data_IF_203240692611
#
_entry.id   IF_203240692611
#
_cell.length_a   1.000
_cell.length_b   1.000
_cell.length_c   1.000
_cell.angle_alpha   90.00
_cell.angle_beta   90.00
_cell.angle_gamma   90.00
#
_symmetry.space_group_name_H-M   'P 1'
#
loop_
_entity.id
_entity.type
_entity.pdbx_description
1 polymer ?
#
# COMPACT_ATOMS: atom_id res chain seq x y z
N UNK A 1 -27.82 -0.42 10.28
CA UNK A 1 -28.03 -1.69 9.24
C UNK A 1 -27.22 -2.64 10.18
N UNK A 2 -27.48 -2.71 11.44
CA UNK A 2 -26.73 -3.48 12.64
C UNK A 2 -27.56 -5.32 12.86
N UNK A 3 -28.84 -4.79 12.75
CA UNK A 3 -30.00 -5.44 13.75
C UNK A 3 -30.48 -7.05 13.03
N UNK A 4 -30.35 -7.29 11.81
CA UNK A 4 -29.98 -8.81 11.11
C UNK A 4 -28.96 -9.50 11.43
N UNK A 5 -28.03 -8.95 11.43
CA UNK A 5 -26.84 -9.45 11.55
C UNK A 5 -26.74 -10.22 12.89
N UNK A 6 -26.64 -9.27 14.04
CA UNK A 6 -26.46 -10.23 15.28
C UNK A 6 -27.91 -11.05 15.91
N UNK A 7 -28.70 -10.88 15.32
CA UNK A 7 -30.11 -12.07 15.13
C UNK A 7 -29.61 -13.08 14.67
N UNK A 8 -29.06 -13.02 13.55
CA UNK A 8 -28.91 -14.03 12.75
C UNK A 8 -27.34 -14.97 13.69
N UNK A 9 -26.64 -13.84 14.09
CA UNK A 9 -25.52 -14.78 15.05
C UNK A 9 -25.96 -15.48 16.32
N UNK A 10 -26.81 -14.64 16.97
CA UNK A 10 -27.60 -15.58 18.11
C UNK A 10 -28.03 -16.66 18.14
N UNK A 11 -28.96 -16.79 16.94
CA UNK A 11 -29.75 -18.09 16.50
C UNK A 11 -28.49 -19.15 15.93
N UNK A 12 -27.46 -19.13 15.08
CA UNK A 12 -26.46 -19.91 15.20
C UNK A 12 -26.31 -20.44 16.18
N UNK A 13 -25.69 -19.65 17.03
CA UNK A 13 -24.96 -19.64 18.66
C UNK A 13 -26.27 -20.60 18.85
N UNK A 14 -26.87 -20.66 19.75
CA UNK A 14 -27.92 -21.17 20.04
C UNK A 14 -27.78 -23.11 19.70
N UNK A 15 -28.06 -22.78 18.14
CA UNK A 15 -28.39 -24.36 17.52
C UNK A 15 -26.99 -24.86 17.42
N UNK A 16 -26.22 -24.28 17.25
CA UNK A 16 -24.49 -24.69 17.30
C UNK A 16 -24.08 -25.46 18.80
N UNK A 17 -24.75 -24.66 19.96
CA UNK A 17 -24.52 -25.03 21.74
C UNK A 17 -25.85 -26.73 21.25
N UNK A 18 -26.61 -26.45 20.96
CA UNK A 18 -28.05 -28.13 20.83
C UNK A 18 -27.19 -29.10 20.33
N UNK A 19 -26.56 -28.68 19.07
CA UNK A 19 -26.02 -29.58 18.33
C UNK A 19 -24.77 -30.29 19.25
N UNK A 20 -23.90 -29.89 19.52
CA UNK A 20 -22.82 -30.11 20.40
C UNK A 20 -23.30 -30.95 21.57
N UNK A 21 -24.30 -30.55 22.24
CA UNK A 21 -25.22 -31.24 23.52
C UNK A 21 -25.54 -32.14 23.28
N UNK A 22 -25.92 -32.47 21.71
CA UNK A 22 -26.54 -33.64 21.36
C UNK A 22 -25.56 -34.46 20.68
N UNK A 23 -23.72 -33.90 20.56
CA UNK A 23 -22.80 -35.07 19.85
C UNK A 23 -21.74 -35.21 20.80
N UNK A 24 -22.29 -34.79 22.24
CA UNK A 24 -21.68 -35.27 23.93
C UNK A 24 -20.52 -36.52 23.39
N UNK A 25 -19.31 -36.60 23.86
CA UNK A 25 -18.61 -37.80 24.18
C UNK A 25 -18.26 -38.49 22.52
N UNK A 26 -18.67 -38.11 21.00
CA UNK A 26 -18.45 -38.39 20.04
C UNK A 26 -17.29 -37.65 19.34
N UNK A 27 -17.70 -36.10 19.62
CA UNK A 27 -16.61 -35.16 19.25
C UNK A 27 -15.32 -34.87 20.07
N UNK A 28 -14.04 -34.66 19.61
CA UNK A 28 -12.90 -34.51 20.57
C UNK A 28 -12.35 -33.37 20.97
N UNK A 29 -13.39 -31.97 20.90
CA UNK A 29 -13.66 -30.67 20.94
C UNK A 29 -14.71 -30.11 21.00
N UNK A 30 -15.08 -29.48 21.77
CA UNK A 30 -16.15 -28.68 22.00
C UNK A 30 -16.38 -27.35 20.56
N UNK A 31 -17.46 -26.87 20.19
CA UNK A 31 -17.91 -26.18 19.14
C UNK A 31 -17.06 -24.70 19.69
N UNK A 32 -15.95 -23.90 18.88
CA UNK A 32 -15.80 -22.88 18.70
C UNK A 32 -16.95 -21.78 19.03
N UNK A 33 -16.66 -20.28 19.00
CA UNK A 33 -17.28 -19.63 19.27
C UNK A 33 -18.34 -19.34 17.81
N UNK A 34 -19.29 -18.69 17.55
CA UNK A 34 -19.58 -18.37 16.59
C UNK A 34 -19.00 -17.06 16.16
N UNK A 35 -18.79 -15.86 17.02
CA UNK A 35 -17.43 -15.17 16.71
C UNK A 35 -16.33 -15.55 15.71
N UNK A 36 -16.13 -16.56 15.46
CA UNK A 36 -15.20 -17.39 14.35
C UNK A 36 -15.80 -18.41 13.92
N UNK A 37 -16.04 -18.14 12.91
CA UNK A 37 -17.16 -18.49 11.33
C UNK A 37 -15.70 -19.63 11.24
N UNK A 38 -14.40 -18.87 10.76
CA UNK A 38 -13.34 -19.69 10.15
C UNK A 38 -13.21 -21.20 11.03
N UNK A 39 -12.83 -20.89 12.28
CA UNK A 39 -13.07 -22.19 13.00
C UNK A 39 -14.48 -22.73 13.14
N UNK A 40 -15.21 -22.32 13.42
CA UNK A 40 -16.78 -22.88 13.52
C UNK A 40 -16.84 -23.78 12.12
N UNK A 41 -17.02 -23.78 11.06
CA UNK A 41 -17.37 -24.39 9.51
C UNK A 41 -16.22 -25.65 9.83
N UNK A 42 -15.17 -26.39 10.01
CA UNK A 42 -14.85 -27.35 9.98
C UNK A 42 -15.13 -27.92 11.13
N UNK A 43 -15.35 -27.22 12.66
CA UNK A 43 -16.04 -28.05 13.53
C UNK A 43 -17.62 -28.62 12.99
N UNK A 44 -18.25 -28.01 12.24
CA UNK A 44 -19.72 -28.25 12.03
C UNK A 44 -19.28 -29.54 10.64
N UNK A 45 -18.39 -29.70 9.72
CA UNK A 45 -18.22 -30.61 8.70
C UNK A 45 -17.61 -31.66 9.41
N UNK A 46 -16.88 -31.66 10.36
CA UNK A 46 -16.87 -32.57 11.28
C UNK A 46 -17.80 -33.65 12.35
N UNK A 47 -18.41 -32.35 12.58
CA UNK A 47 -19.80 -33.59 13.25
C UNK A 47 -20.98 -33.47 12.37
N UNK A 48 -21.14 -33.05 11.04
CA UNK A 48 -22.15 -33.87 10.62
C UNK A 48 -21.31 -35.36 9.98
N UNK A 49 -19.68 -34.97 9.92
CA UNK A 49 -19.23 -36.44 9.86
C UNK A 49 -19.18 -37.50 10.60
N UNK A 50 -19.28 -37.51 11.80
CA UNK A 50 -19.60 -38.15 13.23
C UNK A 50 -20.82 -38.31 12.96
N UNK A 51 -21.88 -37.70 12.88
CA UNK A 51 -23.42 -38.03 13.12
C UNK A 51 -23.52 -39.02 11.99
N UNK A 52 -23.08 -38.87 10.06
CA UNK A 52 -23.19 -39.85 9.10
C UNK A 52 -22.53 -41.17 9.79
N UNK A 53 -21.31 -41.22 10.06
CA UNK A 53 -20.58 -42.46 10.78
C UNK A 53 -21.21 -43.56 11.52
N UNK A 54 -21.98 -42.50 13.05
CA UNK A 54 -23.12 -43.40 13.39
C UNK A 54 -24.15 -43.91 12.71
N UNK A 55 -24.76 -43.23 11.97
CA UNK A 55 -26.25 -43.53 10.87
C UNK A 55 -25.35 -44.70 10.25
N UNK A 56 -24.39 -44.33 9.58
CA UNK A 56 -24.14 -45.52 9.33
C UNK A 56 -23.82 -47.18 9.47
N UNK A 57 -22.98 -46.67 11.26
CA UNK A 57 -22.90 -48.18 11.93
C UNK A 57 -24.52 -48.52 12.03
N UNK A 58 -25.37 -47.86 11.76
CA UNK A 58 -27.19 -48.59 12.36
C UNK A 58 -27.28 -49.96 11.20
N UNK A 59 -27.48 -51.18 11.95
CA UNK A 59 -27.73 -52.40 11.36
C UNK A 59 -28.94 -51.87 11.11
N UNK A 60 -30.35 -51.11 11.03
CA UNK A 60 -31.73 -51.06 10.63
C UNK A 60 -31.64 -49.69 10.46
N UNK A 61 -33.02 -49.28 10.23
CA UNK A 61 -33.42 -48.15 10.19
C UNK A 61 -34.21 -47.55 10.78
N UNK A 62 -34.88 -47.14 11.92
CA UNK A 62 -34.68 -47.32 13.20
C UNK A 62 -35.36 -46.22 13.95
N UNK A 63 -35.80 -45.19 15.53
CA UNK A 63 -35.83 -44.42 15.66
C UNK A 63 -34.43 -43.26 15.60
N UNK A 64 -33.36 -44.88 16.20
CA UNK A 64 -31.81 -44.59 16.16
C UNK A 64 -31.03 -43.97 15.38
N UNK A 65 -31.40 -44.49 14.00
CA UNK A 65 -30.89 -44.25 12.60
C UNK A 65 -31.85 -42.49 12.42
N UNK A 66 -33.10 -42.51 12.51
CA UNK A 66 -33.76 -40.80 12.27
C UNK A 66 -32.88 -40.30 13.21
N UNK A 67 -32.42 -40.37 14.19
CA UNK A 67 -32.04 -39.28 15.18
C UNK A 67 -30.68 -38.98 14.80
N UNK A 68 -29.92 -40.19 14.08
CA UNK A 68 -28.57 -39.56 13.58
C UNK A 68 -28.73 -38.63 12.47
N UNK A 69 -29.86 -39.25 11.54
CA UNK A 69 -29.82 -38.86 9.85
C UNK A 69 -30.26 -37.05 10.50
N UNK A 70 -30.84 -37.30 11.29
CA UNK A 70 -31.54 -35.49 11.94
C UNK A 70 -29.92 -34.86 11.99
N UNK A 71 -29.36 -35.15 13.18
CA UNK A 71 -28.22 -34.64 13.49
C UNK A 71 -27.62 -34.36 12.41
N UNK A 72 -27.05 -34.96 11.25
CA UNK A 72 -25.98 -34.75 10.80
C UNK A 72 -26.62 -33.82 9.49
N UNK A 73 -28.10 -33.72 9.20
CA UNK A 73 -29.33 -32.79 8.45
C UNK A 73 -28.81 -31.68 9.19
N UNK A 74 -29.09 -31.58 10.06
CA UNK A 74 -28.73 -30.40 10.98
C UNK A 74 -27.04 -30.00 11.13
N UNK A 75 -26.09 -30.59 11.24
CA UNK A 75 -24.96 -29.89 11.17
C UNK A 75 -24.31 -29.47 9.51
N UNK A 76 -25.35 -30.17 8.49
CA UNK A 76 -25.17 -30.03 7.13
C UNK A 76 -25.75 -28.10 7.02
N UNK A 77 -27.31 -27.98 7.49
CA UNK A 77 -27.82 -26.68 7.82
C UNK A 77 -26.97 -25.52 8.78
N UNK A 78 -26.58 -25.96 9.24
CA UNK A 78 -25.61 -25.30 10.15
C UNK A 78 -24.20 -24.55 9.01
N UNK A 79 -23.82 -25.84 8.55
CA UNK A 79 -22.39 -25.42 7.67
C UNK A 79 -23.11 -24.38 6.73
N UNK A 80 -24.07 -24.06 5.99
CA UNK A 80 -24.62 -23.36 4.99
C UNK A 80 -24.59 -22.17 5.61
N UNK A 81 -25.35 -21.89 6.61
CA UNK A 81 -26.13 -21.19 7.27
C UNK A 81 -24.55 -19.80 7.42
N UNK A 82 -23.34 -20.77 8.77
CA UNK A 82 -22.19 -20.12 8.89
C UNK A 82 -21.51 -19.57 7.52
N UNK A 83 -21.45 -20.39 6.25
CA UNK A 83 -20.76 -19.92 4.73
C UNK A 83 -21.47 -18.67 4.73
N UNK A 84 -23.25 -18.55 4.71
CA UNK A 84 -23.72 -17.63 4.01
C UNK A 84 -23.54 -16.02 5.20
N UNK A 85 -23.13 -16.18 6.29
CA UNK A 85 -22.90 -14.87 6.98
C UNK A 85 -21.45 -14.86 6.57
N UNK A 86 -20.54 -16.00 6.60
CA UNK A 86 -18.82 -15.57 6.44
C UNK A 86 -19.03 -14.58 5.11
N UNK A 87 -19.90 -14.81 4.08
CA UNK A 87 -19.50 -14.47 2.83
C UNK A 87 -20.45 -12.64 2.95
N UNK A 88 -21.93 -12.77 4.05
CA UNK A 88 -22.08 -11.54 4.21
C UNK A 88 -20.83 -10.46 4.58
N UNK A 89 -20.31 -11.38 5.70
CA UNK A 89 -19.30 -10.77 6.82
C UNK A 89 -18.46 -9.84 5.53
N UNK A 90 -17.99 -10.69 4.69
CA UNK A 90 -16.74 -10.51 3.78
C UNK A 90 -17.23 -9.34 2.82
N UNK A 91 -18.44 -9.49 2.13
CA UNK A 91 -18.75 -8.42 0.93
C UNK A 91 -19.05 -7.06 2.31
N UNK A 92 -19.77 -7.40 3.62
CA UNK A 92 -19.23 -6.07 4.18
C UNK A 92 -18.20 -5.34 4.86
N UNK A 93 -17.46 -6.08 4.67
CA UNK A 93 -15.75 -5.40 5.25
C UNK A 93 -15.08 -4.93 3.68
N UNK A 94 -15.35 -5.87 2.50
CA UNK A 94 -14.80 -5.15 1.00
C UNK A 94 -15.47 -3.17 0.90
N UNK A 95 -16.79 -3.40 1.20
CA UNK A 95 -17.86 -2.47 1.21
C UNK A 95 -17.20 -1.70 2.43
N UNK A 96 -17.04 -1.93 3.22
CA UNK A 96 -16.07 -1.07 4.51
C UNK A 96 -14.82 0.01 3.87
N UNK A 97 -13.74 -0.96 3.35
CA UNK A 97 -12.94 -0.79 3.07
C UNK A 97 -12.49 0.51 1.50
N UNK A 98 -13.78 -0.23 0.19
CA UNK A 98 -14.19 1.36 -0.53
C UNK A 98 -14.91 2.01 0.01
N UNK A 99 -15.60 2.39 1.26
CA UNK A 99 -16.28 3.85 2.07
C UNK A 99 -15.00 4.36 2.58
N UNK A 100 -14.01 3.52 2.96
CA UNK A 100 -12.44 4.16 3.91
C UNK A 100 -11.38 5.04 2.86
N UNK A 101 -11.61 4.08 1.75
CA UNK A 101 -10.44 4.85 0.91
C UNK A 101 -11.07 6.19 -0.50
N UNK A 102 -12.65 6.02 -0.31
CA UNK A 102 -13.76 7.01 -0.68
C UNK A 102 -13.47 8.37 -0.04
N UNK A 103 -13.66 8.55 1.89
CA UNK A 103 -13.46 9.35 2.78
C UNK A 103 -11.54 10.10 2.62
N UNK A 104 -11.07 9.33 2.10
CA UNK A 104 -9.47 9.73 2.02
C UNK A 104 -9.26 10.04 0.76
N UNK A 105 -10.26 9.93 -0.10
CA UNK A 105 -9.86 11.13 -1.36
C UNK A 105 -10.03 12.43 -1.43
N UNK A 106 -10.93 12.96 -0.46
CA UNK A 106 -11.42 13.91 -0.57
C UNK A 106 -9.68 14.65 0.72
N UNK A 107 -9.03 13.89 1.10
CA UNK A 107 -7.79 14.40 1.41
C UNK A 107 -6.84 15.27 0.50
N UNK A 108 -6.96 16.51 0.69
CA UNK A 108 -5.57 17.41 -0.33
C UNK A 108 -4.31 16.84 -0.79
N UNK A 109 -3.87 16.36 0.44
CA UNK A 109 -1.89 16.60 0.55
C UNK A 109 -1.61 15.22 0.84
N UNK A 110 -0.63 14.48 0.61
CA UNK A 110 0.05 13.27 0.84
C UNK A 110 0.52 13.07 2.16
N UNK A 111 1.08 14.34 3.24
CA UNK A 111 0.96 14.64 4.57
C UNK A 111 -0.54 14.10 5.43
N UNK A 112 -1.20 15.03 4.81
CA UNK A 112 -2.95 14.89 4.99
C UNK A 112 -3.09 13.53 5.37
N UNK A 113 -3.06 12.82 3.93
CA UNK A 113 -3.36 10.94 3.93
C UNK A 113 -2.96 10.51 4.77
N UNK A 114 -1.28 10.16 4.58
CA UNK A 114 -0.70 9.88 5.99
C UNK A 114 -1.06 9.88 7.64
N UNK A 115 -1.78 10.97 7.84
CA UNK A 115 -1.65 11.11 9.43
C UNK A 115 -3.66 10.65 9.32
N UNK A 116 -4.47 10.74 8.68
CA UNK A 116 -5.55 9.36 8.43
C UNK A 116 -5.95 8.66 8.18
N UNK A 117 -4.48 7.47 7.61
CA UNK A 117 -4.58 6.29 6.82
C UNK A 117 -5.41 5.24 8.14
N UNK A 118 -4.61 5.14 9.58
CA UNK A 118 -5.11 4.70 11.05
C UNK A 118 -6.20 5.04 11.06
N UNK A 119 -6.48 6.52 11.19
CA UNK A 119 -7.81 6.79 11.96
C UNK A 119 -8.96 6.19 10.66
N UNK A 120 -9.09 5.97 9.86
CA UNK A 120 -10.07 5.59 8.95
C UNK A 120 -9.84 4.27 8.73
N UNK A 121 -8.88 3.60 8.97
CA UNK A 121 -8.99 2.09 8.88
C UNK A 121 -9.63 1.42 9.85
N UNK A 122 -9.51 2.16 11.11
CA UNK A 122 -10.07 1.88 12.98
C UNK A 122 -11.23 2.05 12.70
N UNK A 123 -11.55 3.12 11.97
CA UNK A 123 -13.35 3.52 12.41
C UNK A 123 -13.78 2.72 10.96
N UNK A 124 -13.28 1.92 10.13
CA UNK A 124 -14.69 1.70 8.93
C UNK A 124 -14.26 0.21 8.63
N UNK A 125 -12.91 -0.32 8.80
CA UNK A 125 -12.53 -1.26 8.10
C UNK A 125 -12.21 -2.52 9.02
N UNK A 126 -12.81 -2.35 10.63
CA UNK A 126 -13.82 -3.01 11.58
C UNK A 126 -11.88 -3.40 12.39
N UNK A 127 -10.90 -2.92 12.40
CA UNK A 127 -9.67 -3.44 12.98
C UNK A 127 -10.34 -2.59 14.21
N UNK A 128 -9.19 -2.83 15.51
CA UNK A 128 -8.90 -2.08 16.47
C UNK A 128 -8.33 -1.62 16.54
N UNK A 129 -6.79 -1.86 15.81
CA UNK A 129 -5.50 -1.62 16.03
C UNK A 129 -4.93 -1.52 14.59
N UNK A 130 -4.34 -0.03 14.13
CA UNK A 130 -3.62 0.18 13.01
C UNK A 130 -2.56 1.11 12.91
N UNK A 131 -1.43 0.20 12.96
CA UNK A 131 0.02 0.93 12.81
C UNK A 131 0.52 0.85 11.26
N UNK A 132 0.65 2.61 11.30
CA UNK A 132 1.23 2.82 9.86
C UNK A 132 2.96 2.95 10.11
N UNK A 133 3.81 2.14 9.32
CA UNK A 133 5.42 2.28 9.15
C UNK A 133 5.76 2.34 8.01
N UNK A 134 7.34 3.37 8.33
CA UNK A 134 7.91 4.04 6.36
C UNK A 134 9.05 2.83 6.71
N UNK A 135 9.25 3.22 5.41
CA UNK A 135 10.76 1.92 5.07
C UNK A 135 11.88 3.45 4.54
N UNK A 136 12.86 2.99 5.62
CA UNK A 136 13.93 3.93 4.55
C UNK A 136 15.47 2.70 4.08
N UNK A 137 15.62 2.42 3.29
CA UNK A 137 16.50 1.31 2.63
C UNK A 137 15.83 -0.17 3.58
N UNK A 138 17.28 -0.11 4.41
CA UNK A 138 16.66 -1.51 4.92
C UNK A 138 16.27 -1.16 6.64
N UNK A 139 16.04 -0.44 6.66
CA UNK A 139 15.14 -0.01 7.96
C UNK A 139 13.75 0.07 8.07
N UNK A 140 13.15 -0.34 8.99
CA UNK A 140 11.96 -0.20 9.55
C UNK A 140 11.36 1.19 10.43
N UNK A 141 10.82 2.13 10.30
CA UNK A 141 10.60 3.11 11.34
C UNK A 141 9.08 3.00 11.52
N UNK A 142 8.48 2.60 12.23
CA UNK A 142 7.34 2.72 12.61
C UNK A 142 7.09 4.79 12.83
N UNK A 143 5.52 4.82 12.81
CA UNK A 143 5.34 6.11 12.85
C UNK A 143 3.80 6.75 13.39
N UNK A 144 3.33 6.26 13.18
CA UNK A 144 1.30 6.56 13.09
C UNK A 144 0.55 5.00 13.68
N UNK A 145 0.28 5.00 14.94
CA UNK A 145 -0.52 3.98 15.67
C UNK A 145 -1.89 4.97 15.97
N UNK A 146 -3.20 4.19 15.77
CA UNK A 146 -4.60 4.24 16.02
C UNK A 146 -4.78 3.09 17.04
N UNK A 147 -5.83 3.39 18.11
CA UNK A 147 -5.92 2.34 18.67
C UNK A 147 -7.99 2.64 19.20
N UNK A 148 -8.78 1.65 18.95
CA UNK A 148 -10.05 1.79 19.25
C UNK A 148 -9.89 1.59 20.54
N UNK A 149 -9.72 2.63 21.62
CA UNK A 149 -10.55 2.67 22.93
C UNK A 149 -8.91 3.12 23.66
N UNK A 150 -8.42 2.88 24.68
CA UNK A 150 -7.30 3.25 25.57
C UNK A 150 -6.50 4.22 24.63
N UNK A 151 -7.07 5.59 24.84
CA UNK A 151 -6.12 6.11 24.06
C UNK A 151 -4.82 6.68 24.69
N UNK A 152 -4.36 6.40 26.29
CA UNK A 152 -3.05 6.72 26.93
C UNK A 152 -2.41 5.44 26.78
N UNK A 153 -3.08 4.24 25.89
CA UNK A 153 -2.13 3.25 25.76
C UNK A 153 -1.51 3.85 24.72
N UNK A 154 -2.33 4.42 23.47
CA UNK A 154 -2.34 4.41 22.23
C UNK A 154 -1.13 5.72 21.89
N UNK A 155 -1.27 6.64 22.63
CA UNK A 155 -0.19 7.44 22.87
C UNK A 155 1.64 7.55 23.54
N UNK A 156 1.59 6.86 24.48
CA UNK A 156 2.89 6.08 25.24
C UNK A 156 3.07 4.88 24.40
N UNK A 157 2.39 4.32 23.81
CA UNK A 157 2.88 3.25 22.43
C UNK A 157 3.41 4.03 21.35
N UNK A 158 2.93 4.84 20.91
CA UNK A 158 3.32 5.47 19.13
C UNK A 158 4.63 6.22 20.00
N UNK A 159 4.41 7.24 20.97
CA UNK A 159 5.89 7.88 21.25
C UNK A 159 6.80 6.66 21.39
N UNK A 160 7.17 6.04 21.99
CA UNK A 160 7.61 4.74 22.33
C UNK A 160 8.29 4.19 20.89
N UNK A 161 7.45 3.90 20.21
CA UNK A 161 7.31 3.08 19.15
C UNK A 161 8.26 4.43 18.07
N UNK A 162 7.91 5.60 17.84
CA UNK A 162 8.26 6.63 16.94
C UNK A 162 9.94 6.98 16.93
N UNK A 163 10.58 6.88 18.60
CA UNK A 163 12.26 6.49 18.92
C UNK A 163 12.79 5.54 17.89
N UNK A 164 11.89 4.25 17.37
CA UNK A 164 12.78 2.97 17.52
C UNK A 164 13.10 2.69 15.94
N UNK A 165 14.07 2.65 15.50
CA UNK A 165 14.78 2.41 14.12
C UNK A 165 15.16 0.37 13.85
N UNK A 166 14.19 -0.04 13.60
CA UNK A 166 14.48 -1.36 13.51
C UNK A 166 14.94 -1.75 12.05
N UNK A 167 16.39 -2.38 12.29
CA UNK A 167 17.00 -3.51 11.34
C UNK A 167 16.14 -4.10 10.58
N UNK A 168 15.97 -4.41 8.93
CA UNK A 168 15.26 -5.28 8.44
C UNK A 168 15.27 -6.61 8.73
N UNK A 169 17.04 -6.74 9.32
CA UNK A 169 17.28 -8.42 9.42
C UNK A 169 16.94 -9.19 10.86
N UNK A 170 16.38 -7.58 11.71
CA UNK A 170 16.26 -8.67 13.11
C UNK A 170 14.47 -8.43 13.05
N UNK A 171 13.83 -8.23 11.86
CA UNK A 171 11.97 -8.04 11.24
C UNK A 171 11.91 -9.41 9.88
N UNK A 172 12.43 -10.51 10.38
CA UNK A 172 12.60 -11.41 9.11
C UNK A 172 10.66 -11.48 8.13
N UNK A 173 10.01 -11.14 9.13
CA UNK A 173 8.25 -11.14 8.60
C UNK A 173 8.05 -10.01 7.20
N UNK A 174 8.66 -8.46 8.16
CA UNK A 174 8.18 -7.50 7.43
C UNK A 174 9.36 -7.32 6.13
N UNK A 175 10.69 -8.11 6.49
CA UNK A 175 11.87 -8.24 5.28
C UNK A 175 10.54 -8.44 4.20
N UNK A 176 10.03 -9.91 4.52
CA UNK A 176 9.66 -10.50 3.21
C UNK A 176 8.31 -10.01 2.52
N UNK A 177 7.93 -9.16 3.30
CA UNK A 177 6.40 -8.57 3.29
C UNK A 177 7.46 -6.97 2.26
N UNK A 178 8.64 -6.47 2.53
CA UNK A 178 9.02 -5.57 1.48
C UNK A 178 9.54 -6.49 0.22
N UNK A 179 10.25 -7.35 0.36
CA UNK A 179 11.10 -8.09 -1.03
C UNK A 179 9.98 -8.94 -1.55
N UNK A 180 8.86 -9.45 -0.81
CA UNK A 180 8.06 -10.49 -2.42
C UNK A 180 6.69 -8.85 -2.44
N UNK A 181 6.40 -7.86 -2.09
CA UNK A 181 5.18 -7.32 -1.86
C UNK A 181 4.30 -7.70 -2.06
N UNK A 182 3.80 -8.47 -0.77
CA UNK A 182 2.71 -9.27 -0.64
C UNK A 182 2.28 -8.77 0.83
N UNK A 183 1.13 -8.47 1.78
CA UNK A 183 0.68 -9.14 2.60
C UNK A 183 0.92 -10.40 3.37
N UNK A 184 1.09 -10.35 4.75
CA UNK A 184 1.22 -11.46 5.86
C UNK A 184 0.60 -11.55 6.53
N UNK A 185 0.17 -12.93 7.42
CA UNK A 185 -1.00 -12.78 8.73
C UNK A 185 0.13 -13.39 9.40
N UNK A 186 0.17 -12.91 10.66
CA UNK A 186 0.56 -13.64 12.12
C UNK A 186 -0.58 -14.04 13.06
N UNK A 187 -0.85 -15.83 13.40
CA UNK A 187 -2.05 -15.95 14.15
C UNK A 187 -1.33 -15.98 15.44
N UNK A 188 0.19 -16.10 15.91
CA UNK A 188 0.56 -16.43 17.08
C UNK A 188 1.87 -15.73 17.43
N UNK A 189 1.82 -14.59 17.61
CA UNK A 189 2.90 -13.53 17.59
C UNK A 189 3.64 -13.48 18.10
N UNK A 190 3.80 -14.54 19.13
CA UNK A 190 4.37 -14.81 20.79
C UNK A 190 5.42 -15.68 20.53
N UNK A 191 4.48 -16.92 19.76
CA UNK A 191 5.56 -18.03 19.28
C UNK A 191 5.69 -18.18 17.53
N UNK A 192 5.70 -16.87 17.17
CA UNK A 192 6.10 -16.94 15.44
C UNK A 192 8.05 -16.27 15.70
N UNK A 193 8.64 -17.09 14.84
CA UNK A 193 10.39 -16.64 15.50
C UNK A 193 10.52 -15.74 14.20
N UNK A 194 9.56 -15.12 13.38
CA UNK A 194 9.65 -14.37 12.27
C UNK A 194 9.67 -12.70 12.65
N UNK A 195 8.91 -12.73 14.30
CA UNK A 195 8.15 -11.29 14.47
C UNK A 195 9.11 -10.61 14.96
N UNK A 196 9.18 -9.21 14.78
CA UNK A 196 9.82 -8.62 15.66
C UNK A 196 9.31 -8.66 17.45
N UNK A 197 9.93 -9.56 18.41
CA UNK A 197 9.47 -9.59 19.96
C UNK A 197 9.18 -8.49 20.74
N UNK A 198 10.38 -7.35 20.53
CA UNK A 198 10.67 -5.99 20.97
C UNK A 198 9.06 -5.25 20.37
N UNK A 199 8.75 -5.16 19.46
CA UNK A 199 7.35 -4.42 18.92
C UNK A 199 6.44 -5.23 19.84
N UNK A 200 6.00 -6.56 19.59
CA UNK A 200 5.28 -7.34 19.68
C UNK A 200 5.36 -7.28 21.34
N UNK A 201 5.59 -7.61 22.43
CA UNK A 201 5.59 -7.53 23.53
C UNK A 201 5.28 -5.61 24.23
N UNK A 202 5.73 -5.08 22.96
CA UNK A 202 5.20 -3.27 23.84
C UNK A 202 3.99 -3.33 23.87
N UNK A 203 3.50 -3.47 22.25
CA UNK A 203 2.66 -3.96 21.56
C UNK A 203 1.28 -4.80 22.55
N UNK A 204 1.37 -5.46 22.92
CA UNK A 204 1.28 -6.81 23.61
C UNK A 204 -0.28 -7.76 22.64
N UNK A 205 0.72 -7.80 21.67
CA UNK A 205 0.05 -7.98 20.12
C UNK A 205 0.23 -9.75 20.10
N UNK A 206 -1.06 -10.54 20.28
CA UNK A 206 -1.25 -11.81 20.25
C UNK A 206 -1.01 -12.14 18.16
N UNK A 207 -2.16 -11.17 17.89
CA UNK A 207 -2.13 -11.96 16.22
C UNK A 207 -2.12 -10.42 15.34
N UNK A 208 -1.61 -10.38 14.21
CA UNK A 208 -1.57 -9.50 12.88
C UNK A 208 -1.93 -9.40 12.08
N UNK A 209 -2.00 -8.65 10.80
CA UNK A 209 -1.84 -8.80 9.31
C UNK A 209 -0.85 -7.42 9.51
N UNK A 210 -0.15 -7.74 7.83
CA UNK A 210 0.47 -6.72 8.01
C UNK A 210 0.85 -6.74 6.06
N UNK A 211 0.55 -5.30 5.40
CA UNK A 211 0.25 -5.21 3.95
C UNK A 211 1.37 -4.39 3.70
N UNK A 212 1.91 -4.16 2.59
CA UNK A 212 2.72 -3.35 1.97
C UNK A 212 2.41 -2.14 1.22
N UNK A 213 2.97 -0.71 1.35
CA UNK A 213 2.07 0.82 0.17
C UNK A 213 3.55 0.66 -0.68
N UNK A 214 2.78 0.43 -2.00
CA UNK A 214 3.76 0.50 -3.13
C UNK A 214 3.52 1.41 -4.16
N UNK A 215 3.41 2.99 -3.58
CA UNK A 215 3.05 3.58 -5.27
C UNK A 215 4.63 3.32 -6.35
N UNK A 216 4.27 3.55 -6.97
CA UNK A 216 5.12 3.09 -8.25
C UNK A 216 6.05 1.76 -8.14
N UNK A 217 5.43 1.13 -7.80
CA UNK A 217 5.93 -0.41 -7.45
C UNK A 217 7.49 -0.56 -6.90
N UNK A 218 7.52 0.36 -5.80
CA UNK A 218 8.56 -0.03 -4.13
C UNK A 218 7.97 0.19 -3.29
N UNK A 219 8.07 -0.82 -2.32
CA UNK A 219 7.55 -0.28 -0.82
C UNK A 219 8.06 1.06 -0.58
N UNK A 220 6.98 1.52 0.25
CA UNK A 220 7.28 3.20 1.50
C UNK A 220 7.36 2.88 2.58
N UNK A 221 6.53 1.53 2.77
CA UNK A 221 5.85 1.02 4.07
C UNK A 221 4.75 0.15 4.26
N UNK A 222 4.34 -0.08 5.24
CA UNK A 222 3.14 -1.00 5.89
C UNK A 222 2.62 -0.36 6.64
N UNK A 223 1.37 -1.22 6.76
CA UNK A 223 0.05 -1.11 7.76
C UNK A 223 0.59 -2.13 8.25
N UNK A 224 -0.12 -2.04 9.63
CA UNK A 224 0.14 -3.34 10.63
C UNK A 224 -1.33 -2.70 11.21
N UNK A 225 -2.17 -4.07 11.19
CA UNK A 225 -3.58 -4.16 12.17
C UNK A 225 -3.94 -5.17 12.38
N UNK A 226 -4.96 -5.02 13.86
CA UNK A 226 -4.97 -6.46 14.25
C UNK A 226 -6.55 -5.77 15.07
N UNK A 227 -7.40 -7.25 16.25
CA UNK A 227 -8.29 -6.88 17.05
C UNK A 227 -8.09 -7.26 18.35
N UNK A 228 -6.66 -6.35 18.79
CA UNK A 228 -6.55 -6.71 19.85
C UNK A 228 -7.19 -4.45 20.92
N UNK A 229 -7.72 -5.15 22.02
CA UNK A 229 -7.72 -5.68 23.44
C UNK A 229 -8.77 -6.95 23.55
N UNK A 230 -9.72 -7.09 22.09
CA UNK A 230 -10.83 -7.94 21.62
C UNK A 230 -11.04 -9.43 22.03
N UNK A 231 -9.24 -9.97 22.12
CA UNK A 231 -8.94 -11.68 22.01
C UNK A 231 -9.42 -12.15 20.53
N UNK A 232 -9.75 -11.10 19.53
CA UNK A 232 -10.08 -12.22 18.98
C UNK A 232 -8.93 -12.42 17.93
N UNK A 233 -8.18 -13.35 16.92
CA UNK A 233 -7.22 -13.43 16.22
C UNK A 233 -7.44 -12.96 15.29
N UNK A 234 -6.91 -12.57 14.07
CA UNK A 234 -6.51 -12.02 12.83
C UNK A 234 -6.66 -13.26 11.86
N UNK A 235 -7.58 -13.30 10.48
CA UNK A 235 -7.91 -14.32 9.92
C UNK A 235 -7.59 -13.98 8.14
N UNK A 236 -7.65 -15.03 6.93
CA UNK A 236 -7.47 -14.75 5.88
C UNK A 236 -8.05 -13.17 5.26
N UNK A 237 -9.23 -13.42 5.63
CA UNK A 237 -10.48 -12.15 5.42
C UNK A 237 -9.73 -10.63 6.04
N UNK A 238 -9.50 -10.18 7.31
CA UNK A 238 -8.47 -9.47 7.49
C UNK A 238 -6.96 -9.02 6.85
N UNK A 239 -6.51 -10.00 6.61
CA UNK A 239 -5.24 -9.83 5.82
C UNK A 239 -5.83 -9.40 4.38
N UNK A 240 -6.83 -10.05 3.84
CA UNK A 240 -7.16 -9.18 2.32
C UNK A 240 -7.88 -8.53 2.42
N UNK A 241 -8.53 -7.81 3.60
CA UNK A 241 -9.44 -6.12 3.97
C UNK A 241 -7.80 -5.73 3.81
N UNK A 242 -6.80 -5.82 4.80
CA UNK A 242 -6.22 -4.79 4.81
C UNK A 242 -5.16 -4.72 3.65
N UNK A 243 -4.78 -5.70 2.62
CA UNK A 243 -4.14 -5.55 1.58
C UNK A 243 -5.00 -4.75 0.42
N UNK A 244 -6.39 -4.79 0.33
CA UNK A 244 -7.27 -4.02 -0.69
C UNK A 244 -7.03 -2.71 -0.35
N UNK A 245 -6.98 -2.46 0.91
CA UNK A 245 -6.80 -0.84 1.48
C UNK A 245 -5.65 -0.25 1.47
N UNK A 246 -4.51 -1.00 1.62
CA UNK A 246 -2.97 -1.11 1.08
C UNK A 246 -2.60 -0.31 -0.51
N UNK A 247 -3.45 -1.20 -1.23
CA UNK A 247 -3.00 -1.02 -2.95
C UNK A 247 -4.14 -0.11 -2.87
N UNK A 248 -5.07 0.45 -2.20
CA UNK A 248 -5.84 1.87 -2.52
C UNK A 248 -5.49 2.85 -2.05
N UNK A 249 -4.94 3.01 -0.94
CA UNK A 249 -4.11 3.74 0.09
C UNK A 249 -3.09 4.14 -1.30
N UNK A 250 -2.02 3.16 -1.30
CA UNK A 250 -0.59 3.54 -2.38
C UNK A 250 -0.95 4.40 -3.23
N UNK A 251 -2.16 4.09 -4.51
CA UNK A 251 -2.63 4.76 -5.39
C UNK A 251 -3.38 6.12 -4.90
N UNK A 252 -3.71 6.24 -4.01
CA UNK A 252 -3.54 7.75 -3.81
C UNK A 252 -2.83 8.32 -3.03
N UNK A 253 -1.86 8.06 -2.62
CA UNK A 253 -0.72 8.68 -1.87
C UNK A 253 0.07 9.39 -2.96
N UNK A 254 0.16 8.22 -4.20
CA UNK A 254 1.29 8.36 -5.14
C UNK A 254 0.39 9.39 -5.98
N UNK A 255 -1.12 9.63 -6.58
CA UNK A 255 -1.45 10.65 -6.77
C UNK A 255 -1.68 11.96 -6.20
N UNK A 256 -1.33 12.22 -5.06
CA UNK A 256 -1.18 13.30 -4.26
C UNK A 256 0.22 13.64 -3.95
N UNK A 257 1.44 12.91 -4.10
CA UNK A 257 2.88 13.33 -4.65
C UNK A 257 3.11 13.60 -5.66
N UNK A 258 2.13 13.05 -7.08
CA UNK A 258 2.54 13.35 -8.10
C UNK A 258 1.69 15.08 -8.47
N UNK A 259 0.49 15.15 -7.82
CA UNK A 259 0.11 16.70 -7.72
C UNK A 259 1.12 17.49 -6.97
N UNK A 260 1.41 17.57 -5.49
CA UNK A 260 2.24 18.01 -5.13
C UNK A 260 3.54 18.78 -5.94
N UNK A 261 3.81 17.54 -6.24
CA UNK A 261 5.20 17.38 -7.35
C UNK A 261 5.04 18.72 -8.56
N UNK A 262 4.12 18.34 -9.14
CA UNK A 262 3.83 19.32 -10.20
C UNK A 262 3.41 20.66 -10.13
N UNK A 263 2.61 20.88 -9.06
CA UNK A 263 2.26 22.26 -8.00
C UNK A 263 3.90 22.64 -7.82
N UNK A 264 5.03 21.86 -7.43
CA UNK A 264 6.02 22.93 -6.93
C UNK A 264 6.68 23.12 -8.41
N UNK A 265 7.19 21.79 -9.16
CA UNK A 265 7.52 22.61 -10.51
C UNK A 265 7.00 23.25 -10.88
N UNK A 266 5.60 23.99 -11.15
CA UNK A 266 4.98 25.31 -11.44
C UNK A 266 5.06 26.18 -10.93
N UNK A 267 4.98 26.18 -9.08
CA UNK A 267 5.78 27.33 -8.91
C UNK A 267 6.99 27.89 -8.81
N UNK A 268 8.15 26.52 -9.38
CA UNK A 268 9.75 27.06 -9.32
C UNK A 268 9.62 27.95 -10.96
N UNK A 269 9.09 27.36 -12.01
CA UNK A 269 8.68 27.83 -13.33
C UNK A 269 7.96 29.18 -13.49
N UNK A 270 7.25 30.00 -12.52
CA UNK A 270 6.78 31.20 -12.30
C UNK A 270 7.69 32.27 -11.23
N UNK A 271 8.71 31.50 -10.30
CA UNK A 271 9.46 32.11 -9.58
C UNK A 271 10.28 32.60 -10.77
N UNK A 272 11.09 31.43 -11.77
CA UNK A 272 12.24 31.83 -12.30
C UNK A 272 11.63 32.75 -13.52
N UNK A 273 10.70 32.98 -14.10
CA UNK A 273 10.10 33.92 -14.91
C UNK A 273 10.23 35.25 -14.17
N UNK A 274 9.66 35.16 -13.37
CA UNK A 274 9.23 36.16 -12.75
C UNK A 274 10.65 37.26 -11.94
N UNK A 275 11.80 36.19 -11.23
CA UNK A 275 13.53 36.80 -11.61
C UNK A 275 13.53 37.18 -12.60
N UNK A 276 13.67 36.79 -14.35
CA UNK A 276 13.78 36.62 -14.97
C UNK A 276 13.61 38.43 -15.81
N UNK A 277 12.28 38.47 -15.38
CA UNK A 277 11.34 39.59 -15.52
C UNK A 277 12.37 40.72 -14.54
N UNK A 278 12.10 40.93 -13.39
CA UNK A 278 13.41 41.77 -12.78
C UNK A 278 14.48 41.89 -13.52
N UNK A 279 15.26 41.18 -14.02
CA UNK A 279 16.62 40.84 -14.34
C UNK A 279 16.40 42.34 -15.62
N UNK A 280 15.62 41.73 -16.91
CA UNK A 280 14.82 42.69 -18.00
C UNK A 280 14.83 43.86 -17.37
N UNK A 281 13.91 44.41 -16.57
CA UNK A 281 13.49 45.69 -15.99
C UNK A 281 14.76 46.11 -15.93
N UNK A 282 15.59 45.79 -15.14
CA UNK A 282 16.57 46.42 -14.71
C UNK A 282 17.93 46.84 -15.75
N UNK A 283 17.51 46.04 -16.97
CA UNK A 283 18.34 46.37 -17.88
C UNK A 283 18.16 46.98 -19.07
N UNK A 284 16.92 47.46 -18.87
CA UNK A 284 15.90 48.40 -20.07
C UNK A 284 15.26 47.45 -21.27
N UNK A 285 15.67 46.16 -21.05
CA UNK A 285 15.26 44.98 -22.48
C UNK A 285 13.99 45.28 -22.09
N UNK A 286 13.24 45.37 -23.25
CA UNK A 286 11.76 45.40 -23.57
C UNK A 286 11.20 43.75 -23.99
N UNK A 287 10.99 42.99 -22.70
CA UNK A 287 10.80 41.53 -22.65
C UNK A 287 9.25 41.75 -22.45
N UNK A 288 8.62 41.33 -24.02
CA UNK A 288 7.06 40.84 -23.69
C UNK A 288 6.76 39.37 -23.14
N UNK A 289 6.19 39.26 -21.99
CA UNK A 289 5.75 37.65 -22.02
C UNK A 289 4.38 37.43 -22.47
N UNK A 290 3.74 36.67 -23.58
CA UNK A 290 2.39 36.32 -23.55
C UNK A 290 1.81 35.41 -23.00
N UNK A 291 1.04 35.81 -22.18
CA UNK A 291 0.23 34.84 -21.50
C UNK A 291 -1.15 33.68 -22.73
N UNK A 292 -0.53 32.72 -22.48
CA UNK A 292 -1.05 31.66 -23.82
C UNK A 292 -2.44 31.42 -22.28
N UNK A 293 -3.49 32.13 -22.46
CA UNK A 293 -4.37 30.92 -21.66
C UNK A 293 -5.74 31.25 -23.17
N UNK A 294 -5.42 29.51 -23.07
CA UNK A 294 -6.47 29.12 -23.88
C UNK A 294 -5.97 27.31 -24.45
N UNK A 295 -7.48 26.24 -24.73
CA UNK A 295 -7.01 25.64 -25.00
C UNK A 295 -6.00 25.68 -25.76
N UNK A 296 -5.00 23.92 -25.44
CA UNK A 296 -4.03 23.56 -26.96
C UNK A 296 -4.42 23.13 -27.86
N UNK A 297 -5.38 23.16 -28.06
CA UNK A 297 -5.95 22.39 -29.24
C UNK A 297 -7.04 23.27 -30.46
N UNK A 298 -6.88 24.74 -30.39
CA UNK A 298 -7.12 25.31 -31.22
C UNK A 298 -6.19 25.39 -32.73
N UNK A 299 -6.91 25.02 -34.12
CA UNK A 299 -6.20 24.94 -34.92
C UNK A 299 -6.15 26.50 -35.39
N UNK A 300 -5.02 27.14 -36.11
CA UNK A 300 -4.68 28.05 -37.67
C UNK A 300 -3.97 29.23 -36.20
N UNK A 301 -3.22 29.04 -35.31
CA UNK A 301 -1.88 29.66 -35.77
C UNK A 301 -0.77 28.81 -35.33
N UNK A 302 0.06 28.75 -36.41
CA UNK A 302 1.70 28.06 -36.27
C UNK A 302 2.64 29.35 -35.68
N UNK A 303 2.36 28.35 -34.25
CA UNK A 303 3.86 28.39 -33.34
C UNK A 303 4.77 28.41 -34.25
N UNK A 304 6.20 29.14 -33.93
CA UNK A 304 7.07 29.04 -34.67
C UNK A 304 7.93 27.82 -34.03
N UNK A 305 7.93 26.76 -34.78
CA UNK A 305 8.78 25.23 -34.71
C UNK A 305 9.98 25.69 -33.48
N UNK A 306 10.05 24.69 -32.51
CA UNK A 306 11.21 24.76 -31.44
C UNK A 306 11.99 25.07 -32.36
N UNK A 307 13.24 25.89 -31.92
CA UNK A 307 14.49 26.00 -32.60
C UNK A 307 14.69 24.89 -33.24
N UNK A 308 15.49 24.63 -34.30
CA UNK A 308 16.18 23.17 -35.17
C UNK A 308 16.78 23.29 -34.36
N UNK A 309 17.66 22.19 -33.59
CA UNK A 309 18.70 21.45 -33.56
C UNK A 309 19.99 22.24 -34.01
N UNK A 310 19.75 22.71 -35.63
CA UNK A 310 21.14 23.76 -36.38
C UNK A 310 21.69 24.77 -35.20
N UNK A 311 20.40 25.79 -34.56
CA UNK A 311 19.87 26.39 -34.09
C UNK A 311 20.97 26.65 -32.83
N UNK A 312 20.87 25.56 -32.15
CA UNK A 312 21.45 25.32 -30.41
C UNK A 312 22.80 24.99 -30.89
N UNK A 313 23.29 24.35 -31.89
CA UNK A 313 24.74 23.95 -32.19
C UNK A 313 25.52 25.38 -32.54
N UNK A 314 24.49 25.85 -33.88
CA UNK A 314 25.18 27.32 -33.55
C UNK A 314 26.20 28.39 -32.67
N UNK A 315 25.44 28.11 -31.19
CA UNK A 315 25.73 28.72 -30.31
C UNK A 315 26.94 27.92 -29.47
N UNK A 316 27.50 27.04 -30.04
CA UNK A 316 28.34 26.09 -29.77
C UNK A 316 29.61 26.04 -30.21
N UNK A 317 30.65 26.34 -29.29
CA UNK A 317 32.22 26.48 -29.68
C UNK A 317 32.89 25.33 -30.65
N UNK A 318 33.47 24.96 -31.56
CA UNK A 318 34.28 23.66 -32.28
C UNK A 318 34.09 22.78 -31.14
N UNK A 319 34.79 22.77 -30.44
CA UNK A 319 35.08 21.74 -29.19
C UNK A 319 33.72 21.83 -28.55
N UNK A 320 32.86 22.24 -27.86
CA UNK A 320 31.82 21.39 -27.24
C UNK A 320 31.04 20.61 -28.57
N UNK A 321 31.14 20.80 -29.70
CA UNK A 321 30.63 20.08 -30.76
C UNK A 321 30.68 18.96 -30.74
N UNK A 322 31.93 18.76 -30.68
CA UNK A 322 33.07 17.62 -31.20
C UNK A 322 32.75 16.29 -30.01
N UNK A 323 32.46 17.18 -28.50
CA UNK A 323 32.47 16.40 -27.39
C UNK A 323 30.75 16.17 -27.11
N UNK A 324 29.81 16.99 -27.89
CA UNK A 324 28.43 16.53 -27.91
C UNK A 324 28.59 15.36 -28.70
N UNK A 325 28.37 15.65 -29.91
CA UNK A 325 28.68 14.26 -30.61
C UNK A 325 29.11 12.85 -30.19
N UNK A 326 30.16 13.05 -29.13
CA UNK A 326 30.55 11.39 -29.08
C UNK A 326 29.93 11.48 -27.93
N UNK A 327 28.97 12.36 -27.07
CA UNK A 327 28.51 12.23 -25.40
C UNK A 327 27.58 11.37 -25.96
N UNK A 328 26.65 12.17 -27.48
CA UNK A 328 25.45 11.48 -27.82
C UNK A 328 25.59 10.09 -28.00
N UNK A 329 26.77 9.58 -28.61
CA UNK A 329 27.37 8.38 -29.28
C UNK A 329 26.98 7.55 -27.85
N UNK A 330 26.88 8.27 -26.77
CA UNK A 330 27.00 6.83 -25.01
C UNK A 330 28.63 7.41 -24.69
N UNK A 331 29.26 7.67 -25.45
CA UNK A 331 31.04 8.02 -24.90
C UNK A 331 31.08 8.21 -23.42
N UNK A 332 31.75 7.95 -22.15
CA UNK A 332 32.24 8.20 -21.14
C UNK A 332 33.05 9.78 -21.59
N UNK A 333 33.49 10.44 -20.26
CA UNK A 333 33.84 11.26 -19.86
C UNK A 333 35.35 10.56 -20.70
N UNK A 334 36.04 9.53 -19.61
CA UNK A 334 37.08 9.08 -19.96
C UNK A 334 37.55 9.06 -21.49
N UNK A 335 36.64 7.99 -22.06
CA UNK A 335 36.68 8.33 -23.78
C UNK A 335 36.49 9.34 -24.67
N UNK A 336 35.51 10.06 -24.01
CA UNK A 336 35.68 11.87 -25.08
C UNK A 336 37.07 12.36 -24.79
N UNK A 337 37.40 12.27 -23.76
CA UNK A 337 39.22 12.50 -23.43
C UNK A 337 40.07 11.79 -24.04
N UNK A 338 40.67 10.97 -23.71
CA UNK A 338 41.07 9.97 -24.79
C UNK A 338 41.10 10.25 -26.45
N UNK A 339 40.10 10.11 -26.98
CA UNK A 339 39.62 10.49 -28.34
C UNK A 339 40.00 11.82 -28.86
N UNK A 340 39.82 12.84 -28.10
CA UNK A 340 40.13 14.53 -28.10
C UNK A 340 41.55 14.81 -28.09
N UNK A 341 42.11 13.96 -27.34
CA UNK A 341 43.42 14.31 -26.70
C UNK A 341 43.26 15.78 -25.31
N UNK A 342 42.47 15.45 -24.98
CA UNK A 342 42.46 16.08 -23.53
C UNK A 342 42.29 15.63 -22.02
N UNK A 343 42.49 16.66 -20.85
CA UNK A 343 42.47 15.79 -19.43
C UNK A 343 40.66 15.95 -19.40
N UNK A 344 40.48 14.78 -19.12
CA UNK A 344 39.05 14.20 -18.36
C UNK A 344 38.38 15.60 -17.62
N UNK A 345 38.99 16.55 -16.84
CA UNK A 345 38.87 17.91 -16.46
C UNK A 345 37.84 18.61 -17.26
N UNK A 346 38.76 18.77 -18.45
CA UNK A 346 38.13 19.68 -19.56
C UNK A 346 37.35 19.33 -19.88
N UNK A 347 36.84 17.99 -20.15
CA UNK A 347 35.60 17.17 -20.59
C UNK A 347 34.38 17.55 -19.68
N UNK A 348 34.60 17.66 -18.41
CA UNK A 348 33.67 17.61 -17.62
C UNK A 348 33.04 19.00 -17.31
N UNK A 349 33.88 20.22 -17.82
CA UNK A 349 33.92 21.33 -18.00
C UNK A 349 33.10 21.45 -19.66
N UNK A 350 33.41 21.02 -20.53
CA UNK A 350 32.80 21.21 -21.59
C UNK A 350 31.11 20.83 -21.75
N UNK A 351 30.85 19.35 -21.13
CA UNK A 351 29.88 18.60 -20.62
C UNK A 351 29.14 19.37 -20.06
N UNK A 352 29.47 20.68 -18.71
CA UNK A 352 28.55 20.96 -18.39
C UNK A 352 28.21 22.20 -18.88
N UNK A 353 29.47 23.37 -19.40
CA UNK A 353 28.66 23.94 -20.64
C UNK A 353 27.67 23.31 -21.74
N UNK A 354 27.59 22.20 -22.13
CA UNK A 354 26.83 21.87 -23.22
C UNK A 354 25.57 21.81 -22.42
N UNK A 355 25.31 20.72 -21.52
CA UNK A 355 24.00 20.74 -20.38
C UNK A 355 23.51 22.66 -20.18
N UNK A 356 24.21 23.36 -20.12
CA UNK A 356 23.76 24.40 -19.66
C UNK A 356 23.34 25.39 -20.99
N UNK A 357 23.84 25.22 -21.79
CA UNK A 357 23.66 25.59 -23.36
C UNK A 357 21.96 25.22 -23.91
N UNK A 358 21.94 23.53 -23.73
CA UNK A 358 20.99 22.92 -24.48
C UNK A 358 19.71 22.62 -23.13
N UNK A 359 20.26 23.20 -22.00
CA UNK A 359 19.17 23.38 -21.18
C UNK A 359 18.60 22.05 -20.43
N UNK A 360 19.43 20.97 -20.60
CA UNK A 360 19.32 19.71 -19.96
C UNK A 360 19.81 19.71 -18.71
N UNK A 361 18.94 19.02 -17.77
CA UNK A 361 19.40 19.20 -16.35
C UNK A 361 20.66 17.50 -15.95
N UNK A 362 20.69 16.94 -17.19
CA UNK A 362 21.48 15.34 -17.12
C UNK A 362 21.85 15.21 -18.64
N UNK A 363 22.94 13.94 -18.96
CA UNK A 363 23.29 13.37 -20.03
C UNK A 363 22.49 12.66 -20.41
N UNK A 364 21.65 11.89 -20.08
CA UNK A 364 20.43 11.10 -20.76
C UNK A 364 19.50 11.79 -21.30
N UNK A 365 18.84 13.20 -20.79
CA UNK A 365 18.10 14.39 -21.41
C UNK A 365 18.97 14.70 -22.60
N UNK A 366 20.21 15.23 -22.92
CA UNK A 366 20.98 15.51 -23.69
C UNK A 366 21.00 14.12 -25.17
N UNK A 367 20.77 13.06 -24.51
CA UNK A 367 21.07 11.58 -25.53
C UNK A 367 19.22 12.41 -25.97
N UNK A 368 18.14 12.07 -25.27
CA UNK A 368 16.86 12.12 -25.57
C UNK A 368 16.70 13.49 -26.66
N UNK A 369 16.93 14.86 -26.08
CA UNK A 369 16.95 15.99 -27.31
C UNK A 369 17.26 15.68 -28.31
N UNK A 370 18.37 14.54 -28.65
CA UNK A 370 19.42 14.73 -29.81
C UNK A 370 18.96 13.71 -30.79
N UNK A 371 18.79 12.33 -30.10
CA UNK A 371 17.90 11.39 -30.90
C UNK A 371 16.75 11.69 -31.25
N UNK A 372 15.67 12.60 -30.94
CA UNK A 372 14.53 12.56 -31.69
C UNK A 372 14.48 13.76 -32.40
N UNK A 373 15.49 14.32 -32.51
CA UNK A 373 15.32 15.60 -33.90
C UNK A 373 16.60 14.88 -35.36
N UNK A 374 17.22 13.78 -35.11
CA UNK A 374 17.58 13.04 -35.88
C UNK A 374 17.10 12.29 -36.44
N UNK A 375 15.87 11.81 -37.10
CA UNK A 375 15.00 11.28 -37.75
C UNK A 375 14.16 11.90 -38.45
#
# INVERSE_FOLDING_TARGET
MTTTGDEGAAALTARVDELARALEGRMTAGPPGVSDLGALAPWLASARTSAAGALAACGQMDAEAGGWLSLALEARDLLVACGVLSEADRVAREAAVAQALHELRAVGTAADLLDRACDVLVEHCGFRRALLSRTDGERWLPWKARFAGDADFAERFTAELQERRIDLVDAPLERDVVDRMRPAIVLDAVGDARTNKPTVELGLTGSYVVAPIIPGGRVVGFFHADHHPSGRVVDEDDRDALWAFAEGFGRLYERAVLIERLAAQRRHIEQAFASARETFAALDLDVRLVDVEGDPLGEDEALPAPASNESVRALMTGREREVLDLLVRGMGNREIADRLVLQVGTVKTHVKSILRKVGAANRAEVIALYVRGSS
#
